data_IF_517641165683
#
_entry.id   IF_517641165683
#
_cell.length_a   1.000
_cell.length_b   1.000
_cell.length_c   1.000
_cell.angle_alpha   90.00
_cell.angle_beta   90.00
_cell.angle_gamma   90.00
#
_symmetry.space_group_name_H-M   'P 1'
#
loop_
_entity.id
_entity.type
_entity.pdbx_description
1 polymer ?
#
# COMPACT_ATOMS: atom_id res chain seq x y z
N UNK A 1 -16.82 4.55 11.74
CA UNK A 1 -15.05 4.28 11.86
C UNK A 1 -15.00 4.78 9.86
N UNK A 2 -13.89 5.31 9.83
CA UNK A 2 -13.31 5.68 9.00
C UNK A 2 -12.83 4.95 8.19
N UNK A 3 -13.43 4.32 7.22
CA UNK A 3 -12.24 3.30 5.77
C UNK A 3 -11.49 4.08 5.13
N UNK A 4 -10.53 4.63 5.82
CA UNK A 4 -9.63 5.60 5.04
C UNK A 4 -8.53 4.17 4.38
N UNK A 5 -8.28 4.89 3.11
CA UNK A 5 -7.29 3.80 2.02
C UNK A 5 -5.61 4.93 2.50
N UNK A 6 -4.79 3.57 2.64
CA UNK A 6 -3.40 3.99 3.22
C UNK A 6 -3.16 5.09 4.20
N UNK A 7 -4.46 5.08 5.02
CA UNK A 7 -4.44 6.10 6.52
C UNK A 7 -4.61 7.74 5.87
N UNK A 8 -5.05 7.79 4.51
CA UNK A 8 -5.32 9.36 3.98
C UNK A 8 -3.85 9.95 3.08
N UNK A 9 -2.99 8.42 3.01
CA UNK A 9 -1.97 9.29 1.91
C UNK A 9 -2.63 9.34 0.45
N UNK A 10 -1.98 9.86 -0.20
CA UNK A 10 -1.87 10.33 -1.77
C UNK A 10 -1.36 8.80 -2.18
N UNK A 11 -2.30 8.09 -3.31
CA UNK A 11 -1.58 6.96 -3.89
C UNK A 11 -0.98 7.49 -4.96
N UNK A 12 -1.38 8.41 -5.52
CA UNK A 12 -0.40 9.10 -6.37
C UNK A 12 0.82 9.74 -6.24
N UNK A 13 0.72 10.30 -4.47
CA UNK A 13 2.02 10.65 -4.15
C UNK A 13 3.36 9.54 -4.82
N UNK A 14 2.86 8.12 -4.68
CA UNK A 14 3.82 7.60 -4.91
C UNK A 14 3.98 7.33 -6.07
N UNK A 15 3.17 7.03 -6.95
CA UNK A 15 3.54 6.79 -8.68
C UNK A 15 4.30 8.29 -8.99
N UNK A 16 3.81 9.20 -8.79
CA UNK A 16 4.31 10.63 -9.75
C UNK A 16 5.44 11.14 -8.65
N UNK A 17 5.70 11.38 -7.39
CA UNK A 17 6.48 12.29 -6.71
C UNK A 17 7.73 11.34 -6.25
N UNK A 18 7.41 10.07 -6.22
CA UNK A 18 7.90 8.89 -5.65
C UNK A 18 8.07 9.27 -4.16
N UNK A 19 6.72 9.90 -3.31
CA UNK A 19 6.78 10.28 -1.65
C UNK A 19 5.39 10.07 -1.00
N UNK A 20 5.87 9.44 -0.06
CA UNK A 20 4.38 9.89 0.67
C UNK A 20 3.84 11.23 0.78
N UNK A 21 2.69 11.42 0.29
CA UNK A 21 2.01 12.69 0.44
C UNK A 21 1.10 12.68 1.04
N UNK A 22 0.31 13.36 2.19
CA UNK A 22 -0.74 13.48 3.02
C UNK A 22 -2.05 13.99 2.04
N UNK A 23 -3.02 13.09 1.77
CA UNK A 23 -4.16 13.56 1.27
C UNK A 23 -4.88 14.23 2.21
N UNK A 24 -5.76 15.34 0.90
CA UNK A 24 -6.79 16.56 1.76
C UNK A 24 -8.25 15.62 2.16
N UNK A 25 -8.88 15.85 2.71
CA UNK A 25 -10.35 15.33 3.18
C UNK A 25 -11.01 16.31 2.26
N UNK A 26 -10.70 17.32 1.59
CA UNK A 26 -11.43 17.84 0.72
C UNK A 26 -11.43 17.55 -0.88
N UNK A 27 -10.08 16.72 -1.08
CA UNK A 27 -10.23 16.15 -2.14
C UNK A 27 -10.26 14.31 -2.00
N UNK A 28 -11.57 14.13 -1.80
CA UNK A 28 -12.03 12.58 -1.79
C UNK A 28 -12.68 11.64 -2.88
N UNK A 29 -11.97 10.33 -2.86
CA UNK A 29 -13.26 9.54 -4.16
C UNK A 29 -13.54 8.10 -3.07
N UNK A 30 -14.35 7.78 -3.09
CA UNK A 30 -14.64 6.15 -2.18
C UNK A 30 -15.11 5.47 -3.58
N UNK A 31 -14.00 4.24 -3.48
CA UNK A 31 -13.83 3.15 -4.38
C UNK A 31 -13.21 1.95 -3.20
N UNK A 32 -14.06 1.01 -3.98
CA UNK A 32 -14.11 -0.48 -3.22
C UNK A 32 -14.36 -0.47 -1.49
N UNK A 33 -15.71 0.45 -1.00
CA UNK A 33 -15.63 0.26 0.25
C UNK A 33 -14.36 1.41 1.00
N UNK A 34 -13.34 1.94 0.35
CA UNK A 34 -12.42 2.62 0.70
C UNK A 34 -12.56 4.04 0.37
N UNK A 35 -12.18 5.03 1.18
CA UNK A 35 -12.21 6.50 1.16
C UNK A 35 -10.35 6.80 0.66
N UNK A 36 -10.46 7.15 0.01
CA UNK A 36 -8.94 7.61 -0.73
C UNK A 36 -8.87 9.36 -0.88
N UNK A 37 -7.86 9.70 0.19
CA UNK A 37 -7.43 11.51 -0.28
C UNK A 37 -6.70 11.71 -0.91
N UNK A 38 -6.62 12.85 -1.54
CA UNK A 38 -5.80 13.17 -2.52
C UNK A 38 -5.30 14.43 -2.37
N UNK A 39 -3.36 14.71 -2.62
CA UNK A 39 -3.11 15.99 -2.16
C UNK A 39 -3.67 17.24 -3.19
N UNK A 40 -3.65 16.79 -4.42
CA UNK A 40 -5.04 17.97 -4.85
C UNK A 40 -5.78 17.60 -5.93
N UNK A 41 -6.37 18.56 -6.49
CA UNK A 41 -7.59 17.66 -7.15
C UNK A 41 -7.20 17.23 -8.94
N UNK A 42 -5.90 17.77 -9.25
CA UNK A 42 -5.59 16.98 -10.33
C UNK A 42 -5.38 15.34 -10.22
N UNK A 43 -4.60 15.23 -8.84
CA UNK A 43 -4.58 13.40 -8.22
C UNK A 43 -5.85 12.96 -8.02
N UNK A 44 -6.48 13.58 -7.51
CA UNK A 44 -8.24 12.93 -7.27
C UNK A 44 -8.72 12.45 -8.48
N UNK A 45 -8.36 13.56 -10.03
CA UNK A 45 -9.32 13.29 -11.02
C UNK A 45 -8.23 12.36 -11.83
N UNK A 46 -7.03 12.45 -11.69
CA UNK A 46 -5.99 11.48 -12.34
C UNK A 46 -6.85 9.54 -12.05
N UNK A 47 -6.86 9.48 -10.50
CA UNK A 47 -6.98 8.31 -10.03
C UNK A 47 -8.74 8.07 -10.87
N UNK A 48 -9.55 9.35 -10.61
CA UNK A 48 -10.35 8.62 -11.41
C UNK A 48 -11.22 8.10 -12.30
N UNK A 49 -10.12 8.42 -13.22
CA UNK A 49 -9.57 8.04 -14.59
C UNK A 49 -9.39 6.57 -14.95
N UNK A 50 -8.62 6.17 -14.11
CA UNK A 50 -8.33 4.41 -13.42
C UNK A 50 -7.99 4.43 -12.05
N UNK A 51 -8.77 3.84 -11.56
CA UNK A 51 -8.40 3.67 -10.13
C UNK A 51 -7.56 2.55 -10.18
N UNK A 52 -7.71 1.21 -10.80
CA UNK A 52 -7.52 -0.10 -11.00
C UNK A 52 -5.68 0.27 -11.15
N UNK A 53 -5.52 0.81 -11.71
CA UNK A 53 -3.29 1.27 -11.48
C UNK A 53 -3.35 1.79 -11.04
N UNK A 54 -3.91 2.19 -9.70
CA UNK A 54 -3.14 3.03 -8.86
C UNK A 54 -3.59 2.30 -6.91
N UNK A 55 -4.67 1.25 -7.31
CA UNK A 55 -5.27 0.83 -5.90
C UNK A 55 -3.58 -0.16 -5.50
N UNK A 56 -3.32 0.30 -4.34
CA UNK A 56 -2.20 -0.82 -3.37
C UNK A 56 -2.07 -2.02 -3.81
N UNK A 57 -1.06 -2.76 -3.69
CA UNK A 57 -1.10 -4.04 -3.81
C UNK A 57 -1.34 -4.92 -2.27
N UNK A 58 -2.00 -5.28 -2.68
CA UNK A 58 -2.78 -6.38 -1.50
C UNK A 58 -3.32 -5.33 -0.89
N UNK A 59 -4.56 -4.18 -1.04
CA UNK A 59 -5.53 -3.44 -0.55
C UNK A 59 -5.15 -2.68 0.45
N UNK A 60 -3.19 -2.39 0.39
CA UNK A 60 -2.42 -1.61 1.85
C UNK A 60 -1.67 -2.08 2.27
N UNK A 61 -1.62 -3.54 2.42
CA UNK A 61 -1.05 -4.48 3.87
C UNK A 61 -0.08 -4.65 3.09
N UNK A 62 1.07 -4.94 4.04
CA UNK A 62 2.65 -4.73 4.31
C UNK A 62 2.95 -6.37 3.26
N UNK A 63 3.41 -5.88 2.08
CA UNK A 63 3.62 -7.17 1.08
C UNK A 63 4.69 -8.14 1.42
N UNK A 64 5.23 -8.01 2.67
CA UNK A 64 6.47 -8.95 3.38
C UNK A 64 5.48 -9.40 4.26
N UNK A 65 4.89 -9.32 4.69
CA UNK A 65 3.93 -9.66 5.70
C UNK A 65 2.79 -10.78 5.12
N UNK A 66 2.09 -10.24 4.29
CA UNK A 66 1.70 -10.65 3.20
C UNK A 66 2.34 -12.47 3.17
N UNK A 67 3.14 -12.30 2.46
CA UNK A 67 4.42 -13.21 2.30
C UNK A 67 4.69 -14.62 3.50
N UNK A 68 5.35 -13.70 4.51
CA UNK A 68 6.00 -14.69 5.69
C UNK A 68 5.26 -14.81 6.40
N UNK A 69 4.31 -13.83 7.19
CA UNK A 69 3.71 -13.82 8.31
C UNK A 69 2.04 -14.29 8.06
N UNK A 70 1.61 -14.56 6.46
CA UNK A 70 0.07 -15.19 5.69
C UNK A 70 -0.75 -13.98 6.72
N UNK A 71 -0.40 -12.96 7.04
CA UNK A 71 -1.46 -12.18 7.81
C UNK A 71 -1.45 -10.59 7.02
N UNK A 72 -2.56 -9.92 7.29
CA UNK A 72 -2.44 -8.15 7.19
C UNK A 72 -1.62 -7.61 8.16
N UNK A 73 -0.47 -7.30 8.00
CA UNK A 73 0.18 -6.31 8.74
C UNK A 73 -0.02 -5.17 8.35
N UNK A 74 -0.04 -4.32 9.74
CA UNK A 74 0.05 -2.66 9.37
C UNK A 74 0.93 -2.21 8.97
N UNK A 75 1.24 -0.78 7.88
CA UNK A 75 2.38 -0.85 7.25
C UNK A 75 2.95 0.50 7.59
N UNK A 76 3.88 1.07 7.48
CA UNK A 76 4.42 2.40 7.27
C UNK A 76 4.37 3.28 6.42
N UNK A 77 3.39 4.17 5.77
CA UNK A 77 2.80 4.75 4.38
C UNK A 77 4.55 5.11 3.78
N UNK A 78 5.26 6.16 4.69
CA UNK A 78 6.58 6.16 3.95
C UNK A 78 7.57 5.36 3.98
N UNK A 79 7.16 4.07 4.06
CA UNK A 79 7.89 2.56 3.51
C UNK A 79 7.32 1.91 2.50
N UNK A 80 7.88 2.13 1.52
CA UNK A 80 7.48 1.75 0.48
C UNK A 80 8.11 1.77 -0.89
N UNK A 81 7.39 0.53 -1.49
CA UNK A 81 8.43 0.65 -3.13
C UNK A 81 6.94 0.49 -4.46
N UNK A 82 7.61 1.09 -5.17
CA UNK A 82 6.83 0.54 -6.78
C UNK A 82 7.71 0.06 -6.88
N UNK A 83 6.96 -1.49 -7.43
CA UNK A 83 7.81 -2.68 -8.02
C UNK A 83 6.56 -3.02 -9.55
N UNK A 84 6.78 -3.72 -11.01
CA UNK A 84 6.02 -4.23 -11.89
C UNK A 84 5.17 -3.25 -12.42
N UNK A 85 5.39 -2.05 -12.01
CA UNK A 85 4.15 -0.80 -11.68
C UNK A 85 3.18 -1.27 -10.90
N UNK A 86 3.35 -1.58 -9.73
CA UNK A 86 2.47 -1.95 -8.39
C UNK A 86 3.03 -1.18 -6.87
N UNK A 87 1.83 -0.48 -6.51
CA UNK A 87 2.78 -0.26 -4.94
C UNK A 87 2.68 -1.03 -3.78
N UNK A 88 3.60 -1.51 -3.23
CA UNK A 88 3.84 -2.30 -2.37
C UNK A 88 4.38 -1.46 -1.11
N UNK A 89 3.72 -1.43 0.17
CA UNK A 89 3.76 -0.91 1.46
C UNK A 89 4.33 -1.69 2.09
N UNK A 90 5.05 -1.63 3.52
CA UNK A 90 6.15 -2.42 4.43
C UNK A 90 5.79 -2.03 5.47
N UNK A 91 5.83 -2.96 6.34
CA UNK A 91 5.99 -2.23 7.94
C UNK A 91 7.35 -2.06 8.33
N UNK A 92 7.35 -0.66 8.61
CA UNK A 92 8.46 -0.07 9.70
C UNK A 92 8.28 0.38 10.71
N UNK A 93 8.60 -0.33 11.95
CA UNK A 93 8.53 0.45 13.38
C UNK A 93 8.88 -1.11 14.73
N UNK A 94 9.05 -0.19 15.29
CA UNK A 94 9.07 -1.50 16.34
C UNK A 94 8.21 -2.34 16.37
N UNK A 95 9.06 -3.91 16.90
CA UNK A 95 8.57 -4.96 17.33
C UNK A 95 9.12 -5.49 18.23
N UNK A 96 8.24 -6.10 19.18
CA UNK A 96 9.38 -7.02 20.07
C UNK A 96 10.78 -6.52 20.42
N UNK A 97 10.53 -5.08 20.91
CA UNK A 97 11.48 -3.99 21.55
C UNK A 97 13.03 -4.34 20.28
N UNK A 98 12.67 -4.60 19.18
CA UNK A 98 13.70 -4.22 17.78
C UNK A 98 12.76 -3.57 16.76
N UNK A 99 14.23 -2.76 15.94
CA UNK A 99 13.32 -1.80 14.85
C UNK A 99 13.28 -2.90 13.73
N UNK A 100 11.94 -3.04 13.26
CA UNK A 100 12.24 -3.68 11.71
C UNK A 100 11.49 -3.30 10.58
N UNK A 101 12.52 -3.15 10.06
CA UNK A 101 11.73 -2.32 8.64
C UNK A 101 11.98 -3.62 7.59
N UNK A 102 10.79 -4.35 7.12
CA UNK A 102 10.46 -4.98 6.40
C UNK A 102 10.67 -5.02 5.26
N UNK A 103 10.50 -3.90 4.25
CA UNK A 103 11.25 -3.47 3.05
C UNK A 103 12.75 -4.20 3.15
N UNK A 104 13.87 -3.74 3.94
CA UNK A 104 15.38 -4.16 3.64
C UNK A 104 15.20 -5.67 3.35
N UNK A 105 14.10 -6.60 4.34
CA UNK A 105 13.82 -7.76 3.85
C UNK A 105 13.75 -8.70 2.69
N UNK A 106 12.35 -7.67 2.30
CA UNK A 106 11.73 -7.37 0.79
C UNK A 106 13.07 -7.60 0.05
N UNK A 107 13.41 -7.02 -0.13
CA UNK A 107 14.64 -6.70 -1.12
C UNK A 107 15.53 -7.40 -1.44
N UNK A 108 15.88 -8.01 -0.78
CA UNK A 108 17.05 -9.37 -0.45
C UNK A 108 16.26 -10.27 -1.58
N UNK A 109 15.02 -10.36 -1.41
CA UNK A 109 14.67 -11.79 -2.41
C UNK A 109 13.17 -11.18 -3.01
N UNK A 110 13.06 -10.33 -3.72
CA UNK A 110 11.52 -9.72 -4.11
C UNK A 110 10.84 -10.51 -4.94
N UNK A 111 11.50 -11.18 -5.80
CA UNK A 111 10.79 -12.08 -6.28
C UNK A 111 9.96 -13.45 -6.10
N UNK A 112 10.70 -13.74 -4.99
CA UNK A 112 10.10 -15.21 -3.93
C UNK A 112 9.17 -14.55 -3.30
N UNK A 113 9.36 -13.08 -2.28
CA UNK A 113 8.38 -12.58 -1.87
C UNK A 113 7.37 -12.24 -2.33
N UNK A 114 6.93 -11.85 -3.71
CA UNK A 114 5.95 -11.57 -4.53
C UNK A 114 5.06 -12.82 -4.76
N UNK A 115 5.81 -13.90 -5.53
CA UNK A 115 5.04 -14.69 -5.63
C UNK A 115 4.60 -15.59 -4.06
N UNK A 116 5.20 -15.72 -3.41
CA UNK A 116 4.12 -16.33 -2.33
C UNK A 116 3.34 -15.04 -1.49
N UNK A 117 3.21 -13.59 -1.58
CA UNK A 117 2.65 -13.09 -1.32
C UNK A 117 0.94 -13.16 -2.11
N UNK A 118 1.35 -13.35 -3.29
CA UNK A 118 0.68 -13.30 -4.21
C UNK A 118 -0.80 -14.64 -4.16
N UNK A 119 0.46 -15.61 -3.78
CA UNK A 119 -0.15 -16.85 -3.55
C UNK A 119 -0.98 -17.01 -2.69
N UNK A 120 -0.71 -16.52 -1.49
CA UNK A 120 -1.29 -16.07 0.05
C UNK A 120 -2.68 -15.12 -0.10
N UNK A 121 -2.32 -14.23 -1.10
CA UNK A 121 -3.44 -13.07 -1.06
C UNK A 121 -4.51 -13.61 -2.03
N UNK A 122 -4.40 -14.29 -2.62
CA UNK A 122 -5.14 -15.04 -3.82
C UNK A 122 -6.16 -15.75 -2.84
N UNK A 123 -5.72 -16.36 -1.58
CA UNK A 123 -6.25 -17.82 -0.62
C UNK A 123 -7.49 -16.69 -0.01
N UNK A 124 -6.82 -15.74 0.35
CA UNK A 124 -7.07 -14.57 0.97
C UNK A 124 -8.71 -14.05 0.92
N UNK A 125 -8.61 -13.62 -0.88
CA UNK A 125 -9.55 -12.98 -1.23
C UNK A 125 -10.76 -14.00 -1.68
N UNK A 126 -10.77 -15.34 -1.80
CA UNK A 126 -11.18 -16.59 -2.13
C UNK A 126 -12.16 -16.97 -0.77
N UNK A 127 -11.50 -16.99 0.76
CA UNK A 127 -12.40 -17.39 1.50
C UNK A 127 -13.22 -16.45 1.95
#
# INVERSE_FOLDING_TARGET
>A
MSNLAIEGYDVLGYFKENKAIKGSPENTVEHNGLVYHFASAENKKTYQSDPDKYIPQYDGWCAFGMAKMKSKVAVDPNTFAIHNGKLLLFFNGDHEGKHVNTKVMWEEDKEAILKEANEEWTKMKSA
#
